data_IF_614843795884
#
_entry.id   IF_614843795884
#
_cell.length_a   1.000
_cell.length_b   1.000
_cell.length_c   1.000
_cell.angle_alpha   90.00
_cell.angle_beta   90.00
_cell.angle_gamma   90.00
#
_symmetry.space_group_name_H-M   'P 1'
#
loop_
_entity.id
_entity.type
_entity.pdbx_description
1 polymer ?
#
# COMPACT_ATOMS: atom_id res chain seq x y z
N UNK A 1 -3.48 15.95 1.02
CA UNK A 1 -2.68 14.82 0.86
C UNK A 1 -1.52 14.46 2.32
N UNK A 2 -1.94 13.52 3.10
CA UNK A 2 -0.61 14.05 4.26
C UNK A 2 0.47 14.05 3.75
N UNK A 3 1.31 15.09 3.61
CA UNK A 3 2.85 15.34 3.51
C UNK A 3 3.88 14.54 4.06
N UNK A 4 3.37 13.51 4.78
CA UNK A 4 4.16 12.66 5.61
C UNK A 4 4.78 11.31 5.28
N UNK A 5 4.19 10.90 4.05
CA UNK A 5 4.72 9.56 2.94
C UNK A 5 4.24 9.72 1.76
N UNK A 6 4.70 8.62 1.12
CA UNK A 6 4.22 8.49 -0.05
C UNK A 6 4.27 7.26 -0.97
N UNK A 7 2.98 7.24 -1.72
CA UNK A 7 2.93 5.88 -2.64
C UNK A 7 3.76 5.69 -3.16
N UNK A 8 4.60 4.88 -3.39
CA UNK A 8 5.36 4.42 -4.58
C UNK A 8 5.26 3.75 -6.16
N UNK A 9 4.29 2.59 -5.42
CA UNK A 9 3.82 2.17 -6.36
C UNK A 9 2.54 1.16 -6.16
N UNK A 10 1.73 1.36 -7.16
CA UNK A 10 0.59 0.72 -7.06
C UNK A 10 0.00 -0.41 -8.02
N UNK A 11 -0.47 -1.71 -7.94
CA UNK A 11 -0.73 -3.13 -8.67
C UNK A 11 -2.36 -3.16 -8.86
N UNK A 12 -3.01 -3.29 -9.34
CA UNK A 12 -3.93 -3.65 -9.52
C UNK A 12 -3.15 -5.48 -9.93
N UNK A 13 -4.26 -6.34 -9.20
CA UNK A 13 -4.23 -8.18 -9.74
C UNK A 13 -4.65 -8.22 -10.78
N UNK A 14 -3.42 -9.56 -11.25
CA UNK A 14 -4.20 -9.93 -12.82
C UNK A 14 -5.22 -11.03 -13.10
N UNK A 15 -5.68 -11.06 -11.71
CA UNK A 15 -6.61 -12.37 -12.18
C UNK A 15 -8.21 -11.92 -11.42
N UNK A 16 -7.83 -10.69 -10.30
CA UNK A 16 -9.07 -10.12 -9.51
C UNK A 16 -8.89 -8.81 -9.86
N UNK A 17 -10.15 -8.15 -10.30
CA UNK A 17 -10.50 -7.14 -11.12
C UNK A 17 -10.47 -5.79 -9.45
N UNK A 18 -11.26 -6.99 -8.79
CA UNK A 18 -11.55 -6.26 -7.67
C UNK A 18 -10.11 -6.23 -6.29
N UNK A 19 -9.27 -6.73 -6.72
CA UNK A 19 -7.89 -6.70 -5.98
C UNK A 19 -6.86 -5.42 -6.20
N UNK A 20 -6.30 -5.18 -5.62
CA UNK A 20 -5.04 -3.75 -5.56
C UNK A 20 -4.30 -3.57 -4.95
N UNK A 21 -2.53 -3.72 -4.29
CA UNK A 21 -1.94 -3.60 -4.15
C UNK A 21 -0.84 -2.51 -4.03
N UNK A 22 -0.86 -2.09 -2.75
CA UNK A 22 0.09 -0.71 -2.64
C UNK A 22 1.77 -0.70 -1.87
N UNK A 23 2.74 -0.12 -2.30
CA UNK A 23 3.67 0.11 -1.72
C UNK A 23 3.55 1.60 -1.07
N UNK A 24 3.94 1.84 0.46
CA UNK A 24 3.64 3.09 1.12
C UNK A 24 4.99 3.31 1.53
N UNK A 25 5.75 4.29 1.55
CA UNK A 25 7.05 4.95 2.07
C UNK A 25 6.88 6.20 2.82
N UNK A 26 7.66 6.08 3.97
CA UNK A 26 8.11 6.74 4.97
C UNK A 26 9.44 7.12 5.26
N UNK A 27 10.28 6.59 4.67
CA UNK A 27 11.71 6.56 4.66
C UNK A 27 12.33 8.35 5.15
N UNK A 28 11.81 9.47 4.52
CA UNK A 28 12.05 10.97 4.64
C UNK A 28 11.41 11.14 6.04
N UNK A 29 10.57 10.48 6.78
CA UNK A 29 10.51 11.05 8.55
C UNK A 29 11.26 10.00 9.11
N UNK A 30 12.29 9.02 8.66
CA UNK A 30 12.92 8.06 9.39
C UNK A 30 12.45 6.63 9.52
N UNK A 31 10.84 6.69 9.26
CA UNK A 31 10.84 5.50 9.86
C UNK A 31 10.56 4.30 8.35
N UNK A 32 11.63 3.54 8.67
CA UNK A 32 11.84 2.39 7.72
C UNK A 32 11.16 0.93 7.67
N UNK A 33 10.01 1.22 8.60
CA UNK A 33 9.12 0.18 8.67
C UNK A 33 8.66 -0.12 6.66
N UNK A 34 8.34 -1.38 6.34
CA UNK A 34 8.12 -1.84 5.56
C UNK A 34 6.42 -1.81 5.23
N UNK A 35 5.78 -0.73 4.85
CA UNK A 35 4.25 -0.66 4.23
C UNK A 35 3.63 -1.50 3.24
N UNK A 36 2.68 -2.49 2.99
CA UNK A 36 2.43 -3.27 1.96
C UNK A 36 1.47 -3.37 2.51
N UNK A 37 0.09 -2.98 1.48
CA UNK A 37 -1.54 -3.05 1.90
C UNK A 37 -2.20 -3.53 0.64
N UNK A 38 -2.48 -4.43 1.10
CA UNK A 38 -3.81 -5.00 -0.12
C UNK A 38 -5.63 -4.42 0.18
N UNK A 39 -5.93 -4.29 -0.77
CA UNK A 39 -7.34 -3.87 -0.93
C UNK A 39 -8.23 -5.39 -1.63
N UNK A 40 -9.62 -5.89 -1.61
CA UNK A 40 -9.86 -6.44 -2.14
C UNK A 40 -11.71 -5.55 -2.74
N UNK A 41 -11.78 -4.59 -2.92
CA UNK A 41 -13.06 -3.58 -2.73
C UNK A 41 -12.52 -2.65 -3.28
N UNK A 42 -11.62 -2.38 -4.57
CA UNK A 42 -11.11 -1.63 -5.81
C UNK A 42 -10.56 -0.29 -4.98
N UNK A 43 -9.81 -0.74 -3.40
CA UNK A 43 -9.26 0.88 -3.01
C UNK A 43 -10.33 1.31 -2.23
N UNK A 44 -11.72 0.90 -1.21
CA UNK A 44 -12.05 1.55 -0.66
C UNK A 44 -11.81 1.33 0.67
N UNK A 45 -11.47 -0.25 1.11
CA UNK A 45 -10.57 -0.52 2.53
C UNK A 45 -9.26 -1.24 2.18
N UNK A 46 -8.41 -1.29 3.13
CA UNK A 46 -7.05 -1.92 3.36
C UNK A 46 -6.87 -2.69 4.38
N UNK A 47 -6.17 -3.69 3.83
CA UNK A 47 -5.18 -4.34 4.96
C UNK A 47 -3.92 -4.34 5.02
N UNK A 48 -3.33 -4.39 6.22
CA UNK A 48 -1.96 -4.66 6.03
C UNK A 48 -1.37 -5.79 5.64
N UNK A 49 -0.03 -6.11 4.96
CA UNK A 49 -0.06 -7.69 4.31
C UNK A 49 1.95 -7.50 4.72
N UNK A 50 2.53 -6.52 5.38
CA UNK A 50 3.87 -6.73 5.98
C UNK A 50 3.78 -7.82 6.59
N UNK A 51 5.02 -8.73 6.54
CA UNK A 51 5.59 -9.96 7.13
C UNK A 51 6.06 -8.88 8.53
N UNK A 52 6.84 -10.14 10.23
CA UNK A 52 7.32 -10.02 10.71
C UNK A 52 8.85 -9.89 10.61
#
# INVERSE_FOLDING_TARGET
>A
VADEFFVNDIKADLHDENTVYVAVDQHKTGDFSPYLFKSSDRGASWTGIAGD
#
